data_IF_721867064202
#
_entry.id   IF_721867064202
#
_cell.length_a   1.000
_cell.length_b   1.000
_cell.length_c   1.000
_cell.angle_alpha   90.00
_cell.angle_beta   90.00
_cell.angle_gamma   90.00
#
_symmetry.space_group_name_H-M   'P 1'
#
loop_
_entity.id
_entity.type
_entity.pdbx_description
1 polymer ?
#
# COMPACT_ATOMS: atom_id res chain seq x y z
N UNK A 1 -4.84 3.26 8.05
CA UNK A 1 -3.39 3.01 8.24
C UNK A 1 -2.93 2.63 9.86
N UNK A 2 -1.73 2.15 9.96
CA UNK A 2 -1.50 1.81 11.10
C UNK A 2 -0.14 2.81 10.95
N UNK A 3 0.78 3.30 11.68
CA UNK A 3 2.43 3.95 11.22
C UNK A 3 2.55 3.54 12.52
N UNK A 4 4.05 2.58 12.49
CA UNK A 4 5.03 2.55 13.37
C UNK A 4 6.26 3.41 12.93
N UNK A 5 6.70 3.85 14.05
CA UNK A 5 8.02 4.64 14.50
C UNK A 5 9.15 3.47 14.55
N UNK A 6 9.95 3.01 13.70
CA UNK A 6 11.02 2.27 14.16
C UNK A 6 11.99 2.53 14.96
N UNK A 7 12.46 3.82 14.66
CA UNK A 7 12.99 4.66 15.09
C UNK A 7 12.80 6.32 15.48
N UNK A 8 13.47 6.46 16.79
CA UNK A 8 12.80 7.61 17.08
C UNK A 8 13.70 9.03 16.56
N UNK A 9 12.87 9.88 16.37
CA UNK A 9 13.97 11.19 15.25
C UNK A 9 13.08 11.85 14.36
N UNK A 10 13.57 12.70 13.31
CA UNK A 10 12.79 12.69 12.02
C UNK A 10 12.42 12.06 10.98
N UNK A 11 11.08 12.00 10.42
CA UNK A 11 11.02 10.81 9.71
C UNK A 11 10.68 12.07 8.54
N UNK A 12 10.29 11.22 7.20
CA UNK A 12 9.62 11.81 6.08
C UNK A 12 8.65 11.95 6.30
N UNK A 13 7.97 13.23 5.76
CA UNK A 13 6.67 13.35 5.45
C UNK A 13 5.74 12.93 5.11
N UNK A 14 4.79 12.94 5.34
CA UNK A 14 3.83 12.05 4.45
C UNK A 14 2.56 12.48 4.44
N UNK A 15 1.64 12.52 3.57
CA UNK A 15 0.06 12.43 3.76
C UNK A 15 -0.63 11.10 3.11
N UNK A 16 -2.26 11.09 3.57
CA UNK A 16 -2.81 10.26 2.82
C UNK A 16 -3.94 10.62 1.94
N UNK A 17 -4.26 10.76 0.30
CA UNK A 17 -5.51 11.28 0.40
C UNK A 17 -6.20 10.08 -0.49
N UNK A 18 -7.24 9.61 0.15
CA UNK A 18 -8.11 8.75 -0.80
C UNK A 18 -7.23 6.98 -0.23
N UNK A 19 -6.48 6.69 -1.39
CA UNK A 19 -6.03 5.33 -1.86
C UNK A 19 -4.78 5.72 -1.84
N UNK A 20 -4.14 7.64 -1.68
CA UNK A 20 -2.65 7.05 -2.52
C UNK A 20 -2.21 7.69 -0.96
N UNK A 21 -0.71 7.33 -0.95
CA UNK A 21 0.18 8.09 -0.10
C UNK A 21 1.11 9.44 -0.90
N UNK A 22 0.94 10.23 -0.14
CA UNK A 22 2.32 11.29 -0.78
C UNK A 22 3.47 11.47 0.56
N UNK A 23 4.51 11.57 -0.37
CA UNK A 23 5.97 11.92 0.66
C UNK A 23 6.57 12.67 0.11
N UNK A 24 7.22 13.09 0.53
CA UNK A 24 8.19 14.43 0.50
C UNK A 24 7.42 15.77 0.10
N UNK A 25 6.16 15.93 0.93
CA UNK A 25 5.54 17.38 -0.18
C UNK A 25 4.51 17.19 -1.21
N UNK A 26 4.57 15.94 -1.72
CA UNK A 26 3.45 15.58 -2.63
C UNK A 26 4.74 14.89 -3.96
N UNK A 27 6.33 15.05 -3.89
CA UNK A 27 6.83 14.56 -4.73
C UNK A 27 7.13 12.94 -5.29
N UNK A 28 6.72 12.67 -4.43
CA UNK A 28 6.27 11.01 -4.58
C UNK A 28 4.95 10.52 -3.76
N UNK A 29 3.97 9.67 -5.04
CA UNK A 29 3.29 9.38 -4.89
C UNK A 29 2.56 8.15 -5.20
N UNK A 30 2.37 7.61 -4.29
CA UNK A 30 2.20 5.91 -4.50
C UNK A 30 0.54 5.66 -4.24
N UNK A 31 0.01 5.28 -5.38
CA UNK A 31 -1.24 4.67 -5.45
C UNK A 31 -1.58 3.39 -4.74
N UNK A 32 -2.07 3.47 -3.20
CA UNK A 32 -1.77 2.10 -2.84
C UNK A 32 -3.03 0.43 -3.87
N UNK A 33 -3.63 1.45 -4.07
CA UNK A 33 -4.87 0.25 -4.92
C UNK A 33 -3.59 -0.49 -5.84
N UNK A 34 -3.34 0.32 -6.87
CA UNK A 34 -2.73 -0.40 -7.76
C UNK A 34 -1.86 -0.82 -7.25
N UNK A 35 -0.82 -0.43 -6.80
CA UNK A 35 0.54 -1.75 -6.09
C UNK A 35 -0.43 -2.98 -5.51
N UNK A 36 -1.44 -2.77 -5.21
CA UNK A 36 -1.89 -4.24 -4.52
C UNK A 36 -1.67 -5.57 -5.30
N UNK A 37 -1.88 -6.46 -4.52
CA UNK A 37 -1.44 -8.12 -5.65
C UNK A 37 -2.14 -8.93 -4.66
N UNK A 38 -2.06 -10.15 -5.24
CA UNK A 38 -2.46 -11.13 -4.70
C UNK A 38 -2.29 -11.81 -3.30
N UNK A 39 -0.81 -11.66 -3.17
CA UNK A 39 -0.21 -11.59 -1.67
C UNK A 39 0.26 -10.01 -0.89
N UNK A 40 0.65 -10.17 0.12
CA UNK A 40 1.39 -9.15 0.38
C UNK A 40 2.28 -8.13 0.06
N UNK A 41 1.87 -6.88 -0.35
CA UNK A 41 3.18 -6.32 -1.25
C UNK A 41 3.58 -5.15 0.25
N UNK A 42 5.37 -5.00 0.00
CA UNK A 42 6.36 -4.52 0.46
C UNK A 42 6.51 -3.15 -0.68
N UNK A 43 6.60 -2.32 -0.54
CA UNK A 43 7.17 -0.54 -0.79
C UNK A 43 8.27 -0.28 -0.12
N UNK A 44 8.93 0.03 -0.41
CA UNK A 44 10.22 0.15 -0.30
C UNK A 44 10.64 1.43 -0.30
N UNK A 45 10.90 2.85 1.26
CA UNK A 45 10.93 4.43 0.47
C UNK A 45 12.07 4.60 0.81
N UNK A 46 12.59 5.57 -0.02
CA UNK A 46 14.65 6.02 0.47
C UNK A 46 14.30 7.18 -0.01
N UNK A 47 15.50 8.23 0.39
CA UNK A 47 15.89 9.32 -0.02
C UNK A 47 17.10 8.82 -0.79
N UNK A 48 17.40 9.57 -2.24
CA UNK A 48 18.19 9.25 -2.50
C UNK A 48 19.40 10.43 -2.13
N UNK A 49 20.83 10.54 -3.13
CA UNK A 49 21.90 11.13 -2.79
C UNK A 49 21.26 12.84 -2.83
N UNK A 50 20.36 13.10 -2.96
CA UNK A 50 19.90 14.69 -3.21
C UNK A 50 18.65 15.06 -2.59
N UNK A 51 18.77 13.86 -1.70
CA UNK A 51 17.60 14.02 -0.51
C UNK A 51 16.31 13.92 -1.08
N UNK A 52 15.87 13.62 -1.88
CA UNK A 52 14.62 13.34 -2.75
C UNK A 52 13.95 11.51 -2.56
N UNK A 53 12.95 11.72 -2.32
CA UNK A 53 11.98 10.30 -1.68
C UNK A 53 12.12 9.88 -3.42
N UNK A 54 12.35 8.60 -3.74
CA UNK A 54 12.31 7.68 -4.60
C UNK A 54 11.98 5.84 -3.83
N UNK A 55 11.14 5.24 -4.25
CA UNK A 55 10.88 4.08 -4.26
C UNK A 55 12.33 2.94 -4.73
N UNK A 56 12.17 2.21 -3.74
CA UNK A 56 13.16 0.71 -3.37
C UNK A 56 14.32 1.34 -2.48
N UNK A 57 15.25 1.14 -2.36
CA UNK A 57 16.45 0.86 -1.79
C UNK A 57 17.68 1.78 -2.42
N UNK A 58 17.74 3.15 -1.85
CA UNK A 58 18.66 3.97 -2.27
C UNK A 58 19.72 4.71 -0.73
N UNK A 59 20.30 5.77 -1.33
CA UNK A 59 21.49 6.16 -0.39
C UNK A 59 20.69 6.02 1.47
N UNK A 60 19.54 6.79 1.76
CA UNK A 60 19.12 6.67 3.10
C UNK A 60 17.70 5.60 3.20
N UNK A 61 17.38 5.05 3.81
CA UNK A 61 15.81 4.15 3.91
C UNK A 61 15.27 4.83 5.29
N UNK A 62 13.87 5.17 4.40
CA UNK A 62 13.35 6.36 4.98
C UNK A 62 11.46 5.33 5.60
N UNK A 63 11.13 4.50 5.35
CA UNK A 63 9.97 4.32 5.25
C UNK A 63 9.78 2.46 4.58
N UNK A 64 8.95 2.33 4.69
CA UNK A 64 8.39 0.44 4.32
C UNK A 64 6.73 0.57 4.19
N UNK A 65 6.10 0.48 3.48
CA UNK A 65 4.44 0.23 3.29
C UNK A 65 4.18 -1.33 3.12
N UNK A 66 3.33 -1.64 4.05
CA UNK A 66 2.94 -3.09 3.54
C UNK A 66 1.55 -2.89 3.63
N UNK A 67 1.50 -3.33 2.34
CA UNK A 67 -0.03 -3.32 1.53
C UNK A 67 -1.00 -4.81 2.01
N UNK A 68 -1.95 -5.25 2.26
CA UNK A 68 -2.45 -6.16 2.52
C UNK A 68 -2.89 -7.00 0.86
N UNK A 69 -3.26 -8.22 0.61
CA UNK A 69 -3.16 -9.11 -0.65
C UNK A 69 -5.10 -8.57 -0.84
N UNK A 70 -5.37 -8.59 -2.11
CA UNK A 70 -6.33 -8.44 -2.23
C UNK A 70 -7.50 -9.58 -1.98
N UNK A 71 -8.32 -8.53 -1.55
CA UNK A 71 -10.05 -9.46 -0.95
C UNK A 71 -10.63 -9.39 -2.57
N UNK A 72 -11.41 -10.95 -2.30
CA UNK A 72 -12.77 -10.66 -3.05
C UNK A 72 -14.20 -11.10 -2.61
N UNK A 73 -14.94 -10.70 -2.95
CA UNK A 73 -16.29 -11.09 -2.51
C UNK A 73 -16.74 -12.28 -3.15
N UNK A 74 -17.09 -13.62 -3.31
CA UNK A 74 -17.55 -14.54 -3.81
C UNK A 74 -19.16 -14.34 -3.36
N UNK A 75 -20.03 -14.45 -4.41
CA UNK A 75 -21.56 -14.43 -4.75
C UNK A 75 -21.87 -15.45 -5.97
N UNK A 76 -23.03 -15.68 -5.31
CA UNK A 76 -24.25 -16.37 -6.32
C UNK A 76 -24.76 -15.24 -7.51
N UNK A 77 -24.89 -15.20 -8.48
CA UNK A 77 -25.59 -14.45 -9.56
C UNK A 77 -26.89 -14.56 -9.84
N UNK A 78 -27.73 -16.06 -9.30
CA UNK A 78 -28.54 -16.33 -9.38
C UNK A 78 -28.75 -16.76 -10.81
N UNK A 79 -28.03 -17.07 -11.47
CA UNK A 79 -28.01 -18.26 -13.08
C UNK A 79 -27.42 -19.32 -12.52
N UNK A 80 -28.82 -20.52 -13.06
CA UNK A 80 -28.09 -21.80 -13.42
C UNK A 80 -27.76 -22.16 -14.65
N UNK A 81 -26.49 -23.09 -14.93
CA UNK A 81 -26.02 -23.22 -16.01
C UNK A 81 -26.79 -24.54 -16.44
N UNK A 82 -26.86 -25.01 -17.97
CA UNK A 82 -27.39 -26.13 -18.30
C UNK A 82 -27.25 -27.72 -17.19
N UNK A 83 -26.02 -27.78 -16.64
CA UNK A 83 -25.98 -28.97 -15.39
C UNK A 83 -26.67 -28.71 -14.02
N UNK A 84 -27.45 -28.01 -13.94
CA UNK A 84 -28.29 -27.19 -12.87
C UNK A 84 -27.23 -26.51 -11.70
N UNK A 85 -25.86 -26.42 -12.03
CA UNK A 85 -24.83 -25.64 -11.33
C UNK A 85 -25.29 -24.22 -11.15
N UNK A 86 -25.28 -23.67 -9.78
CA UNK A 86 -25.35 -22.33 -9.81
C UNK A 86 -24.06 -21.56 -9.92
N UNK A 87 -24.26 -20.64 -10.49
CA UNK A 87 -22.88 -19.67 -11.29
C UNK A 87 -22.31 -18.79 -10.21
N UNK A 88 -21.39 -18.32 -9.70
CA UNK A 88 -21.03 -17.55 -8.59
C UNK A 88 -19.91 -16.28 -9.55
N UNK A 89 -19.94 -15.29 -8.90
CA UNK A 89 -19.39 -14.44 -9.26
C UNK A 89 -18.40 -13.85 -8.17
N UNK A 90 -17.22 -13.74 -8.81
CA UNK A 90 -16.02 -12.96 -7.97
C UNK A 90 -15.60 -11.67 -8.01
N UNK A 91 -15.83 -11.07 -6.63
CA UNK A 91 -16.28 -9.06 -6.74
C UNK A 91 -14.49 -8.99 -6.14
N UNK A 92 -13.94 -8.31 -6.81
CA UNK A 92 -12.74 -7.48 -6.08
C UNK A 92 -13.36 -6.32 -5.40
N UNK A 93 -12.93 -6.70 -3.93
CA UNK A 93 -12.83 -5.33 -2.94
C UNK A 93 -12.24 -4.69 -2.76
N UNK A 94 -12.71 -3.27 -2.40
CA UNK A 94 -11.45 -2.23 -2.74
C UNK A 94 -10.27 -2.31 -1.46
N UNK A 95 -9.43 -1.45 -1.77
CA UNK A 95 -8.52 -1.49 -0.36
C UNK A 95 -9.07 -1.18 0.84
N UNK A 96 -8.57 -1.73 1.66
CA UNK A 96 -9.44 -1.21 3.43
C UNK A 96 -7.94 -0.53 3.56
N UNK A 97 -7.35 0.96 3.91
CA UNK A 97 -6.75 1.51 4.17
C UNK A 97 -6.12 1.35 5.38
N UNK A 98 -6.60 0.78 6.31
CA UNK A 98 -6.79 0.66 7.66
C UNK A 98 -6.01 -0.17 8.23
N UNK A 99 -5.89 -1.59 6.99
CA UNK A 99 -5.05 -2.27 7.27
C UNK A 99 -3.73 -2.13 6.59
N UNK A 100 -3.47 -1.06 6.20
CA UNK A 100 -1.65 -0.96 5.17
C UNK A 100 -0.88 -0.41 6.71
N UNK A 101 0.31 -0.90 6.62
CA UNK A 101 1.08 -0.49 7.81
C UNK A 101 2.51 0.60 7.27
N UNK A 102 1.89 1.41 7.62
CA UNK A 102 3.33 2.71 7.76
C UNK A 102 4.62 2.07 8.48
N UNK A 103 6.09 1.47 7.88
CA UNK A 103 7.26 1.85 9.16
C UNK A 103 7.88 2.82 8.56
N UNK A 104 8.39 3.56 9.70
CA UNK A 104 8.85 4.98 9.62
C UNK A 104 10.26 4.65 9.98
N UNK A 105 11.56 4.82 9.28
CA UNK A 105 13.14 5.29 10.11
C UNK A 105 13.17 6.84 9.94
N UNK A 106 14.05 6.90 10.93
CA UNK A 106 14.45 8.05 11.40
C UNK A 106 15.65 8.65 10.09
N UNK A 107 15.27 9.71 9.74
CA UNK A 107 16.31 10.25 8.18
C UNK A 107 17.38 10.99 9.48
N UNK A 108 18.98 10.46 8.79
CA UNK A 108 20.34 10.86 9.31
C UNK A 108 20.30 12.46 8.72
N UNK A 109 20.84 13.03 9.69
CA UNK A 109 21.12 14.55 9.50
C UNK A 109 22.34 14.76 8.50
#
# INVERSE_FOLDING_TARGET
MKIIEKTKGRHIDFCMEGSCICFDGGRLIIDLEKEQRGGETVVDISLDRDGRAVTGVSDWYAAQIRIPPRKFEVRENGITDAMGFRQIEKRRLPLNTDEVILTLWAMEE
#
